data_IF_652520629964
#
_entry.id   IF_652520629964
#
_cell.length_a   1.000
_cell.length_b   1.000
_cell.length_c   1.000
_cell.angle_alpha   90.00
_cell.angle_beta   90.00
_cell.angle_gamma   90.00
#
_symmetry.space_group_name_H-M   'P 1'
#
loop_
_entity.id
_entity.type
_entity.pdbx_description
1 polymer ?
#
# COMPACT_ATOMS: atom_id res chain seq x y z
N UNK A 1 -14.17 13.78 -29.32
CA UNK A 1 -13.96 12.77 -28.07
C UNK A 1 -13.75 13.74 -27.24
N UNK A 2 -14.70 13.80 -26.26
CA UNK A 2 -14.52 14.35 -24.99
C UNK A 2 -13.72 13.56 -23.80
N UNK A 3 -13.10 12.47 -24.19
CA UNK A 3 -12.40 11.88 -23.09
C UNK A 3 -11.12 12.68 -22.98
N UNK A 4 -10.13 12.82 -24.52
CA UNK A 4 -9.34 13.49 -24.81
C UNK A 4 -9.08 14.93 -23.35
N UNK A 5 -10.05 15.63 -23.37
CA UNK A 5 -9.84 16.86 -22.59
C UNK A 5 -10.79 16.55 -20.97
N UNK A 6 -10.63 15.78 -20.92
CA UNK A 6 -10.56 15.31 -19.42
C UNK A 6 -9.68 15.57 -18.47
N UNK A 7 -10.15 16.35 -17.56
CA UNK A 7 -8.88 16.45 -16.35
C UNK A 7 -8.45 15.44 -15.45
N UNK A 8 -7.04 15.28 -15.36
CA UNK A 8 -6.55 14.35 -14.45
C UNK A 8 -7.40 14.17 -13.28
N UNK A 9 -7.39 12.83 -13.33
CA UNK A 9 -8.24 12.32 -11.79
C UNK A 9 -7.51 12.63 -10.84
N UNK A 10 -8.39 12.80 -9.31
CA UNK A 10 -7.30 12.79 -8.26
C UNK A 10 -6.35 11.96 -7.95
N UNK A 11 -6.58 10.21 -8.82
CA UNK A 11 -5.74 9.60 -8.13
C UNK A 11 -4.58 9.64 -8.82
N UNK A 12 -4.54 10.01 -10.38
CA UNK A 12 -3.40 10.72 -10.95
C UNK A 12 -2.48 11.60 -10.79
N UNK A 13 -3.37 12.66 -10.05
CA UNK A 13 -2.41 13.88 -9.10
C UNK A 13 -2.06 13.69 -8.20
N UNK A 14 -2.18 12.26 -7.27
CA UNK A 14 -1.32 11.67 -6.32
C UNK A 14 -0.19 10.59 -6.50
N UNK A 15 -0.28 10.51 -7.52
CA UNK A 15 0.49 9.15 -8.07
C UNK A 15 0.50 7.74 -8.25
N UNK A 16 -1.44 7.93 -8.01
CA UNK A 16 -1.54 6.82 -8.29
C UNK A 16 -2.50 5.22 -9.30
N UNK A 17 -1.79 4.63 -9.28
CA UNK A 17 -2.55 4.00 -10.21
C UNK A 17 -3.32 4.26 -11.13
N UNK A 18 -3.77 3.84 -12.91
CA UNK A 18 -4.42 4.40 -13.71
C UNK A 18 -5.75 3.11 -12.97
N UNK A 19 -7.32 3.92 -13.60
CA UNK A 19 -8.06 3.45 -12.78
C UNK A 19 -8.61 1.89 -13.24
N UNK A 20 -8.07 1.55 -14.44
CA UNK A 20 -7.95 -0.29 -14.30
C UNK A 20 -6.49 -0.71 -13.60
N UNK A 21 -5.94 0.15 -12.95
CA UNK A 21 -4.81 -0.49 -12.29
C UNK A 21 -4.96 -0.25 -10.55
N UNK A 22 -6.22 0.13 -10.24
CA UNK A 22 -6.53 0.40 -8.85
C UNK A 22 -6.53 -0.33 -8.01
N UNK A 23 -6.33 -0.60 -7.00
CA UNK A 23 -6.86 -1.46 -6.09
C UNK A 23 -8.55 -1.48 -5.49
N UNK A 24 -8.99 -2.36 -5.12
CA UNK A 24 -10.93 -2.53 -4.93
C UNK A 24 -10.84 -1.98 -3.43
N UNK A 25 -9.76 -2.29 -2.90
CA UNK A 25 -9.30 -2.30 -0.93
C UNK A 25 -8.10 -1.73 -0.72
N UNK A 26 -7.92 -0.70 0.29
CA UNK A 26 -6.60 -0.21 0.58
C UNK A 26 -6.96 -0.59 2.40
N UNK A 27 -6.26 -0.99 2.83
CA UNK A 27 -6.43 -1.65 4.45
C UNK A 27 -4.69 -0.54 4.70
N UNK A 28 -5.24 0.18 6.05
CA UNK A 28 -3.91 0.46 7.11
C UNK A 28 -3.57 -0.15 7.73
N UNK A 29 -2.13 -0.33 8.20
CA UNK A 29 -1.82 -0.64 9.23
C UNK A 29 -0.65 -0.01 10.00
N UNK A 30 -1.01 -0.11 11.38
CA UNK A 30 -0.31 0.88 12.38
C UNK A 30 -0.92 0.08 13.76
N UNK A 31 0.55 0.70 14.20
CA UNK A 31 0.69 -0.23 15.55
C UNK A 31 0.36 0.69 16.79
N UNK A 32 -0.21 1.58 16.33
CA UNK A 32 -1.05 2.56 17.62
C UNK A 32 -1.79 2.02 18.60
N UNK A 33 -1.63 1.71 19.65
CA UNK A 33 -2.08 1.18 20.74
C UNK A 33 -1.98 -0.62 20.69
N UNK A 34 -1.16 -1.02 19.98
CA UNK A 34 -0.82 -2.19 20.12
C UNK A 34 -0.95 -3.16 18.85
N UNK A 35 -0.26 -4.49 18.95
CA UNK A 35 0.12 -5.39 18.08
C UNK A 35 -1.44 -5.84 16.97
N UNK A 36 -2.53 -5.76 17.88
CA UNK A 36 -3.83 -6.58 17.05
C UNK A 36 -4.06 -5.83 15.74
N UNK A 37 -4.17 -4.17 16.27
CA UNK A 37 -4.14 -3.80 14.82
C UNK A 37 -3.47 -4.05 13.00
N UNK A 38 -2.83 -4.62 13.29
CA UNK A 38 -1.77 -4.86 12.52
C UNK A 38 -1.99 -6.18 11.45
N UNK A 39 -2.07 -7.56 13.12
CA UNK A 39 -2.70 -8.06 12.65
C UNK A 39 -4.06 -8.24 11.60
N UNK A 40 -4.68 -7.38 12.30
CA UNK A 40 -5.94 -7.59 11.95
C UNK A 40 -5.87 -6.73 10.04
N UNK A 41 -4.75 -5.85 10.29
CA UNK A 41 -4.91 -5.40 8.75
C UNK A 41 -4.57 -6.39 7.50
N UNK A 42 -3.40 -7.28 8.61
CA UNK A 42 -2.81 -8.42 7.02
C UNK A 42 -3.74 -9.12 7.22
N UNK A 43 -4.42 -9.99 8.09
CA UNK A 43 -5.33 -11.02 7.86
C UNK A 43 -6.74 -10.56 7.58
N UNK A 44 -7.08 -9.23 7.26
CA UNK A 44 -8.01 -8.67 6.06
C UNK A 44 -8.35 -8.61 4.89
N UNK A 45 -6.70 -8.02 4.72
CA UNK A 45 -6.17 -7.77 3.67
C UNK A 45 -5.45 -9.40 2.82
N UNK A 46 -5.27 -10.30 3.41
CA UNK A 46 -5.31 -11.62 3.01
C UNK A 46 -6.63 -12.48 2.71
N UNK A 47 -7.24 -12.03 3.22
CA UNK A 47 -8.72 -12.82 3.29
C UNK A 47 -9.39 -11.92 1.78
N UNK A 48 -9.12 -10.79 1.76
CA UNK A 48 -9.90 -10.25 0.46
C UNK A 48 -8.75 -11.05 -1.05
N UNK A 49 -7.68 -10.58 -1.01
CA UNK A 49 -6.54 -11.06 -1.90
C UNK A 49 -6.99 -12.02 -1.85
N UNK A 50 -7.36 -13.64 -1.08
CA UNK A 50 -7.68 -14.75 -1.70
C UNK A 50 -8.58 -15.09 -1.89
N UNK A 51 -9.71 -14.34 -2.10
CA UNK A 51 -11.25 -14.20 -2.35
C UNK A 51 -11.13 -13.11 -4.16
N UNK A 52 -10.20 -13.00 -4.77
CA UNK A 52 -9.91 -12.34 -5.86
C UNK A 52 -9.72 -10.78 -5.78
N UNK A 53 -9.58 -10.36 -4.83
CA UNK A 53 -10.03 -8.62 -4.75
C UNK A 53 -8.40 -8.40 -5.06
N UNK A 54 -8.50 -7.34 -5.30
CA UNK A 54 -7.22 -6.27 -5.62
C UNK A 54 -7.38 -5.32 -4.03
N UNK A 55 -6.22 -5.68 -3.71
CA UNK A 55 -5.69 -4.90 -2.31
C UNK A 55 -4.18 -4.43 -2.15
N UNK A 56 -4.36 -3.09 -1.66
CA UNK A 56 -3.20 -2.44 -1.56
C UNK A 56 -3.06 -2.17 0.52
N UNK A 57 -1.80 -3.01 0.85
CA UNK A 57 -1.65 -2.54 2.36
C UNK A 57 -0.70 -1.36 2.45
N UNK A 58 -1.85 -0.13 3.09
CA UNK A 58 -0.25 0.75 3.56
C UNK A 58 0.04 0.73 5.06
N UNK A 59 1.23 0.45 5.11
CA UNK A 59 2.21 0.42 6.37
C UNK A 59 2.14 1.60 7.21
N UNK A 60 1.71 2.04 7.80
CA UNK A 60 2.68 3.10 8.51
C UNK A 60 2.97 3.23 10.55
N UNK A 61 3.42 1.68 10.16
CA UNK A 61 4.30 1.55 11.37
C UNK A 61 5.36 1.83 11.23
N UNK A 62 6.06 2.86 11.96
CA UNK A 62 7.59 3.26 11.80
C UNK A 62 8.75 1.55 11.98
N UNK A 63 8.02 0.77 12.82
CA UNK A 63 8.88 -0.54 12.90
C UNK A 63 8.48 -1.35 11.69
N UNK A 64 7.48 -0.90 10.95
CA UNK A 64 7.38 -2.09 9.57
C UNK A 64 7.06 -2.98 9.99
N UNK A 65 5.78 -3.23 11.11
CA UNK A 65 5.74 -4.81 11.05
C UNK A 65 4.70 -5.84 10.23
N UNK A 66 3.83 -4.86 9.54
CA UNK A 66 3.36 -5.59 8.05
C UNK A 66 4.11 -5.89 7.15
N UNK A 67 5.08 -4.87 6.94
CA UNK A 67 5.60 -4.97 5.56
C UNK A 67 6.81 -6.52 6.02
N UNK A 68 7.34 -6.24 7.33
CA UNK A 68 8.29 -7.58 7.44
C UNK A 68 7.06 -8.78 7.62
N UNK A 69 6.07 -8.85 8.19
CA UNK A 69 4.91 -9.75 7.72
C UNK A 69 4.84 -10.58 6.41
N UNK A 70 4.53 -9.47 5.21
CA UNK A 70 3.80 -9.66 4.31
C UNK A 70 5.64 -10.24 3.67
N UNK A 71 6.37 -9.95 4.12
CA UNK A 71 7.65 -10.88 3.28
C UNK A 71 8.77 -9.61 2.77
N UNK A 72 8.66 -8.48 3.11
CA UNK A 72 9.22 -7.35 2.48
C UNK A 72 10.56 -7.31 3.46
N UNK A 73 11.61 -7.35 2.68
CA UNK A 73 12.95 -7.44 3.43
C UNK A 73 12.89 -5.72 4.05
N UNK A 74 13.90 -5.31 5.26
CA UNK A 74 14.30 -4.41 5.42
C UNK A 74 14.87 -3.56 4.12
N UNK A 75 16.15 -4.02 3.40
CA UNK A 75 16.83 -4.11 2.60
C UNK A 75 16.45 -3.86 1.37
N UNK A 76 15.06 -4.26 1.16
CA UNK A 76 14.06 -3.79 -0.01
C UNK A 76 12.88 -2.69 -0.05
N UNK A 77 13.71 -2.02 1.10
CA UNK A 77 11.95 -0.94 1.59
C UNK A 77 12.76 0.23 0.56
N UNK A 78 13.35 0.24 -0.53
CA UNK A 78 13.89 1.90 -1.16
C UNK A 78 13.06 3.12 -0.63
N UNK A 79 11.84 2.72 -1.00
CA UNK A 79 11.05 4.31 -0.74
C UNK A 79 9.18 3.94 0.48
N UNK A 80 9.08 4.20 1.17
CA UNK A 80 8.20 4.14 2.22
C UNK A 80 6.97 4.60 1.99
N UNK A 81 6.11 4.78 3.11
CA UNK A 81 4.38 5.15 3.18
C UNK A 81 5.24 6.78 3.59
N UNK A 82 6.32 6.62 4.55
CA UNK A 82 6.46 8.48 5.12
C UNK A 82 6.81 9.27 3.84
N UNK A 83 7.40 8.40 3.06
CA UNK A 83 8.15 9.40 2.14
C UNK A 83 6.92 9.71 0.79
N UNK A 84 6.02 8.92 0.59
CA UNK A 84 4.92 8.69 -0.07
C UNK A 84 4.32 10.46 0.84
N UNK A 85 3.94 10.01 1.88
CA UNK A 85 2.88 10.45 2.82
C UNK A 85 3.56 12.35 2.69
N UNK A 86 4.88 12.54 2.82
CA UNK A 86 5.29 13.44 2.96
C UNK A 86 5.37 14.27 1.82
N UNK A 87 5.26 13.58 0.51
CA UNK A 87 4.84 14.20 -0.91
C UNK A 87 6.26 14.15 -1.85
N UNK A 88 6.99 13.44 -1.41
CA UNK A 88 8.59 13.36 -1.71
C UNK A 88 8.64 12.70 -2.99
N UNK A 89 7.62 11.45 -3.07
CA UNK A 89 7.45 10.38 -4.25
C UNK A 89 5.81 10.37 -4.35
N UNK A 90 5.97 10.00 -5.65
CA UNK A 90 4.25 9.37 -5.84
C UNK A 90 4.07 8.22 -5.37
N UNK A 91 2.53 7.80 -4.59
CA UNK A 91 2.19 6.66 -3.77
C UNK A 91 3.17 5.32 -4.83
N UNK A 92 2.66 5.48 -6.44
CA UNK A 92 2.83 4.44 -6.73
C UNK A 92 5.05 3.66 -6.52
N UNK A 93 5.01 4.67 -6.59
CA UNK A 93 6.06 4.54 -6.26
C UNK A 93 7.00 3.60 -5.46
N UNK A 94 6.50 3.72 -4.55
CA UNK A 94 6.39 2.98 -2.94
C UNK A 94 5.29 1.48 -3.04
N UNK A 95 4.94 1.08 -4.05
CA UNK A 95 4.19 -0.03 -3.79
C UNK A 95 4.79 -0.78 -4.81
N UNK A 96 5.07 -2.54 -3.59
CA UNK A 96 6.30 -3.38 -3.72
C UNK A 96 4.98 -5.05 -3.84
N UNK A 97 5.02 -5.33 -4.77
CA UNK A 97 4.24 -6.87 -4.57
C UNK A 97 4.21 -7.75 -2.71
N UNK A 98 3.63 -8.11 -2.29
CA UNK A 98 3.77 -8.85 -1.38
C UNK A 98 3.83 -10.78 -1.40
N UNK A 99 4.47 -11.33 -0.50
CA UNK A 99 4.25 -12.46 -0.66
C UNK A 99 2.92 -13.13 -0.56
N UNK A 100 1.49 -12.56 -0.81
CA UNK A 100 0.45 -13.05 -0.99
C UNK A 100 -0.13 -12.24 -2.31
N UNK A 101 -0.52 -13.20 -3.30
CA UNK A 101 -1.18 -12.97 -4.83
C UNK A 101 -1.85 -12.01 -4.62
N UNK A 102 -1.95 -11.25 -5.14
CA UNK A 102 -2.90 -9.89 -5.44
C UNK A 102 -3.51 -9.31 -4.77
N UNK A 103 -2.27 -9.19 -3.68
CA UNK A 103 -2.23 -7.83 -2.12
C UNK A 103 -0.69 -7.52 -2.11
N UNK A 104 -0.93 -6.20 -2.68
CA UNK A 104 0.88 -5.60 -2.39
C UNK A 104 0.66 -4.41 -1.46
N UNK A 105 1.85 -3.82 -1.52
CA UNK A 105 1.88 -2.93 0.15
C UNK A 105 2.83 -2.15 -0.37
N UNK A 106 2.30 -0.94 0.53
CA UNK A 106 3.31 -0.02 0.59
C UNK A 106 3.85 0.18 2.05
N UNK A 107 5.58 -0.34 2.19
CA UNK A 107 6.14 -0.80 2.97
C UNK A 107 6.76 0.24 3.80
N UNK A 108 6.63 0.50 5.14
CA UNK A 108 7.37 1.21 5.99
C UNK A 108 8.98 1.07 6.80
N UNK A 109 9.42 1.89 7.15
CA UNK A 109 10.88 1.57 7.64
C UNK A 109 11.14 2.71 8.43
N UNK A 110 11.96 2.85 9.40
CA UNK A 110 12.18 3.54 10.63
C UNK A 110 13.85 4.43 10.01
N UNK A 111 13.93 3.66 8.81
CA UNK A 111 15.28 4.50 8.07
C UNK A 111 15.13 5.72 7.21
#
# INVERSE_FOLDING_TARGET
MSSQNQPSSPAASLGLPSASAMPRFICLANQKGGVGKTTTAINLSTALAAIGEKVLLVDLDPQGNASTGLGVDRDSRKTTSFEALLGEVPLRQAIMPSVVPGLDIVPASMD
#
